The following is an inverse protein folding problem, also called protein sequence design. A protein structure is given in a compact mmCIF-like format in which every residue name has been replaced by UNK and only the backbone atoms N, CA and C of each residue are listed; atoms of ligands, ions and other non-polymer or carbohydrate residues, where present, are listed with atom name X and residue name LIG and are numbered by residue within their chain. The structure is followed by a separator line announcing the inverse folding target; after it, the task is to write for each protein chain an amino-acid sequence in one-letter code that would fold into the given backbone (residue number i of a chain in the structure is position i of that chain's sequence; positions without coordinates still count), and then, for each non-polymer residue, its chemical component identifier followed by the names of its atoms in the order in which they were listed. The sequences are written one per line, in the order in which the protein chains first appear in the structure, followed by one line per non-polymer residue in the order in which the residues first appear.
data_IF_864709999168
#
_entry.id   IF_864709999168
#
_cell.length_a   1.000
_cell.length_b   1.000
_cell.length_c   1.000
_cell.angle_alpha   90.00
_cell.angle_beta   90.00
_cell.angle_gamma   90.00
#
_symmetry.space_group_name_H-M   'P 1'
#
loop_
_entity.id
_entity.type
_entity.pdbx_description
1 polymer ?
#
# COMPACT_ATOMS: atom_id res chain seq x y z
N UNK A 1 -3.92 12.43 -6.60
CA UNK A 1 -3.80 10.91 -6.61
C UNK A 1 -2.64 10.77 -7.33
N UNK A 2 -1.31 9.25 -6.97
CA UNK A 2 -0.64 9.18 -6.78
C UNK A 2 -0.71 8.00 -7.75
N UNK A 3 0.41 7.55 -8.34
CA UNK A 3 1.31 6.03 -8.76
C UNK A 3 2.04 5.93 -8.28
N UNK A 4 2.35 4.32 -7.71
CA UNK A 4 3.62 3.76 -6.83
C UNK A 4 3.83 2.76 -7.61
N UNK A 5 4.76 2.73 -8.29
CA UNK A 5 5.72 1.13 -8.99
C UNK A 5 6.25 0.18 -7.60
N UNK A 6 5.82 -0.92 -8.22
CA UNK A 6 6.91 -2.04 -7.48
C UNK A 6 7.78 -2.06 -7.71
N UNK A 7 8.94 -2.52 -6.74
CA UNK A 7 10.23 -2.48 -6.89
C UNK A 7 10.49 -3.71 -7.37
N UNK A 8 9.63 -4.66 -7.03
CA UNK A 8 9.82 -6.32 -7.91
C UNK A 8 9.54 -6.55 -9.02
N UNK A 9 10.52 -6.37 -10.15
CA UNK A 9 10.83 -6.69 -11.44
C UNK A 9 9.44 -7.91 -12.03
N UNK A 10 9.92 -8.95 -11.50
CA UNK A 10 9.35 -10.04 -11.74
C UNK A 10 8.81 -11.21 -10.82
N UNK A 11 7.43 -11.90 -11.25
CA UNK A 11 6.68 -12.57 -10.42
C UNK A 11 7.52 -13.02 -9.60
N UNK A 12 8.46 -13.99 -10.19
CA UNK A 12 9.37 -14.85 -9.63
C UNK A 12 10.43 -14.13 -8.24
N UNK A 13 10.36 -13.46 -7.98
CA UNK A 13 11.25 -12.95 -7.23
C UNK A 13 10.00 -12.31 -5.85
N UNK A 14 8.71 -12.29 -6.45
CA UNK A 14 7.43 -12.05 -5.26
C UNK A 14 7.13 -13.32 -4.43
N UNK A 15 7.21 -13.32 -3.16
CA UNK A 15 6.73 -13.72 -1.92
C UNK A 15 5.66 -13.56 -1.44
N UNK A 16 4.94 -14.91 -0.93
CA UNK A 16 3.75 -14.83 -0.25
C UNK A 16 3.71 -13.92 0.89
N UNK A 17 4.95 -13.93 1.86
CA UNK A 17 5.00 -12.02 2.78
C UNK A 17 5.18 -10.81 1.95
N UNK A 18 6.08 -10.92 1.02
CA UNK A 18 6.13 -9.27 0.46
C UNK A 18 5.21 -9.55 -1.07
N UNK A 19 3.74 -9.73 -1.10
CA UNK A 19 3.13 -9.66 -2.31
C UNK A 19 3.37 -8.49 -2.86
N UNK A 20 4.04 -8.20 -3.12
CA UNK A 20 4.05 -6.24 -3.41
C UNK A 20 3.61 -6.15 -4.88
N UNK A 21 3.08 -4.99 -5.43
CA UNK A 21 2.27 -4.85 -6.95
C UNK A 21 2.52 -3.13 -6.93
N UNK A 22 2.16 -2.63 -8.22
CA UNK A 22 1.66 -1.40 -8.47
C UNK A 22 0.94 -0.70 -7.47
N UNK A 23 1.05 0.27 -7.10
CA UNK A 23 -0.34 0.71 -6.31
C UNK A 23 -0.89 1.93 -6.55
N UNK A 24 -2.44 2.15 -6.99
CA UNK A 24 -2.94 3.40 -7.34
C UNK A 24 -3.53 4.45 -6.12
N UNK A 25 -3.21 5.63 -5.37
CA UNK A 25 -3.89 5.95 -4.34
C UNK A 25 -4.34 7.45 -4.74
N UNK A 26 -5.70 7.59 -4.04
CA UNK A 26 -6.75 8.34 -4.38
C UNK A 26 -6.73 8.84 -2.86
N UNK A 27 -6.50 9.89 -2.77
CA UNK A 27 -6.35 10.95 -1.34
C UNK A 27 -7.43 12.28 -1.29
N UNK A 28 -7.85 12.22 -0.27
CA UNK A 28 -9.20 13.65 -0.11
C UNK A 28 -8.56 13.62 1.34
N UNK A 29 -8.92 15.60 1.78
CA UNK A 29 -8.53 16.47 3.00
C UNK A 29 -8.94 17.41 2.86
N UNK A 30 -9.78 17.68 4.32
CA UNK A 30 -10.48 18.79 4.41
C UNK A 30 -9.49 19.47 5.65
N UNK A 31 -9.36 20.77 5.73
CA UNK A 31 -8.36 21.61 7.20
C UNK A 31 -9.59 23.03 7.62
N UNK A 32 -9.64 22.92 8.46
CA UNK A 32 -9.75 23.60 9.19
C UNK A 32 -9.72 24.81 10.05
N UNK A 33 -9.37 26.12 10.18
CA UNK A 33 -8.77 27.36 11.18
C UNK A 33 -10.01 27.44 12.23
N UNK A 34 -9.93 26.64 13.21
CA UNK A 34 -10.50 27.03 14.39
C UNK A 34 -10.25 28.53 15.07
N UNK A 35 -9.04 28.60 14.62
CA UNK A 35 -8.97 30.50 15.18
C UNK A 35 -6.92 30.51 14.63
N UNK A 36 -6.76 32.04 15.33
CA UNK A 36 -5.61 32.28 14.74
C UNK A 36 -4.14 31.42 15.08
N UNK A 37 -4.54 30.66 15.97
CA UNK A 37 -3.29 30.21 16.46
C UNK A 37 -3.92 28.50 16.49
N UNK A 38 -5.40 27.93 16.39
CA UNK A 38 -5.54 26.37 16.18
C UNK A 38 -6.31 26.18 14.98
N UNK A 39 -5.19 25.14 14.15
CA UNK A 39 -6.17 24.30 12.83
C UNK A 39 -5.96 23.12 13.16
N UNK A 40 -6.74 22.60 12.47
CA UNK A 40 -7.08 21.14 12.22
C UNK A 40 -7.26 20.85 10.80
N UNK A 41 -6.92 19.46 10.77
CA UNK A 41 -6.84 18.34 9.74
C UNK A 41 -7.33 17.78 9.53
N UNK A 42 -8.13 17.44 8.42
CA UNK A 42 -8.67 15.40 8.72
C UNK A 42 -8.09 15.15 6.74
N UNK A 43 -7.88 13.76 6.73
CA UNK A 43 -7.76 12.88 5.86
C UNK A 43 -8.10 11.81 5.60
N UNK A 44 -8.62 11.22 3.99
CA UNK A 44 -8.59 10.02 3.19
C UNK A 44 -7.84 9.74 2.63
N UNK A 45 -7.33 8.31 3.03
CA UNK A 45 -6.82 7.71 1.50
C UNK A 45 -7.08 6.55 1.10
N UNK A 46 -7.35 5.91 -0.21
CA UNK A 46 -7.96 4.57 -0.23
C UNK A 46 -6.39 4.29 -1.56
N UNK A 47 -6.22 3.41 -1.67
CA UNK A 47 -5.04 2.95 -2.11
C UNK A 47 -5.52 1.21 -2.96
N UNK A 48 -5.38 1.30 -4.05
CA UNK A 48 -6.22 0.75 -4.98
C UNK A 48 -4.30 -0.59 -5.81
N UNK A 49 -4.78 -1.82 -5.13
CA UNK A 49 -3.23 -2.56 -5.64
C UNK A 49 -3.84 -3.46 -6.37
N UNK A 50 -2.79 -3.62 -8.01
CA UNK A 50 -3.25 -4.53 -8.57
C UNK A 50 -3.03 -5.63 -8.21
N UNK A 51 -3.41 -6.41 -8.97
CA UNK A 51 -2.97 -8.12 -8.85
C UNK A 51 -1.94 -8.42 -8.48
N UNK A 52 -1.16 -9.18 -7.32
CA UNK A 52 0.19 -9.24 -7.27
C UNK A 52 -0.01 -10.70 -7.62
N UNK A 53 0.83 -10.79 -8.81
CA UNK A 53 0.85 -12.71 -9.03
C UNK A 53 2.38 -13.23 -7.99
N UNK A 54 2.31 -14.26 -7.90
CA UNK A 54 3.48 -15.68 -7.28
C UNK A 54 3.54 -16.22 -8.43
N UNK A 55 5.08 -16.61 -8.94
CA UNK A 55 4.88 -17.72 -9.36
C UNK A 55 6.18 -18.27 -9.17
N UNK A 56 6.50 -19.22 -7.71
CA UNK A 56 7.44 -19.70 -7.49
C UNK A 56 7.65 -21.36 -7.73
N UNK A 57 8.91 -21.63 -7.83
CA UNK A 57 9.16 -22.61 -8.03
C UNK A 57 9.67 -23.33 -7.05
N UNK A 58 9.51 -25.14 -7.28
CA UNK A 58 10.11 -25.38 -6.18
C UNK A 58 11.47 -25.63 -5.83
N UNK A 59 12.32 -24.68 -5.75
CA UNK A 59 13.63 -24.92 -5.79
C UNK A 59 14.29 -24.25 -4.52
N UNK A 60 15.66 -24.51 -4.12
CA UNK A 60 16.29 -24.01 -3.36
C UNK A 60 15.62 -24.41 -1.46
N UNK A 61 15.41 -23.82 -0.92
CA UNK A 61 14.60 -23.99 0.30
C UNK A 61 13.08 -24.56 0.39
N UNK A 62 12.34 -24.65 -0.93
CA UNK A 62 11.09 -24.49 -1.32
C UNK A 62 10.99 -26.22 -1.79
N UNK A 63 12.58 -26.65 -2.35
CA UNK A 63 12.45 -27.80 -3.16
C UNK A 63 11.67 -29.49 -2.32
N UNK A 64 11.48 -29.03 -0.80
CA UNK A 64 10.71 -30.28 -0.40
C UNK A 64 9.34 -29.61 0.31
N UNK A 65 9.35 -28.04 -0.24
CA UNK A 65 7.48 -27.49 0.61
C UNK A 65 7.20 -27.32 -0.50
N UNK A 66 7.17 -28.01 -2.16
CA UNK A 66 6.66 -27.37 -3.31
C UNK A 66 6.69 -26.06 -3.63
N UNK A 67 6.11 -25.88 -4.69
CA UNK A 67 6.14 -24.71 -5.49
C UNK A 67 4.64 -23.87 -5.28
N UNK A 68 4.53 -22.40 -5.58
CA UNK A 68 3.38 -21.16 -4.97
C UNK A 68 2.71 -20.93 -5.96
N UNK A 69 1.59 -20.81 -6.92
CA UNK A 69 1.05 -20.04 -8.17
C UNK A 69 0.60 -19.63 -7.42
N UNK A 70 -0.40 -18.29 -8.07
CA UNK A 70 -1.22 -18.21 -7.72
C UNK A 70 -1.27 -16.02 -7.73
N UNK A 71 -2.07 -15.69 -6.65
CA UNK A 71 -2.32 -14.00 -6.92
C UNK A 71 -2.79 -13.33 -5.91
N UNK A 72 -2.25 -12.40 -5.21
CA UNK A 72 -2.47 -11.59 -3.94
C UNK A 72 -3.93 -10.52 -4.48
N UNK A 73 -4.86 -10.04 -3.88
CA UNK A 73 -5.78 -8.49 -4.17
C UNK A 73 -5.62 -8.66 -3.23
N UNK A 74 -5.86 -7.03 -3.05
CA UNK A 74 -5.85 -6.10 -1.76
C UNK A 74 -6.19 -4.52 -2.18
N UNK A 75 -6.76 -3.88 -0.56
CA UNK A 75 -6.58 -2.51 -0.36
C UNK A 75 -6.07 -2.07 0.40
N UNK A 76 -6.18 -0.99 0.86
CA UNK A 76 -5.91 -0.27 1.76
C UNK A 76 -6.24 1.10 2.08
N UNK A 77 -7.00 1.35 3.38
CA UNK A 77 -7.72 2.27 3.91
C UNK A 77 -6.76 2.82 4.76
N UNK A 78 -6.65 4.27 4.85
CA UNK A 78 -6.02 5.12 5.78
C UNK A 78 -6.98 6.49 6.27
N UNK A 79 -7.14 6.36 7.38
CA UNK A 79 -7.89 7.56 8.29
C UNK A 79 -6.95 8.67 8.49
N UNK A 80 -6.73 9.79 9.02
CA UNK A 80 -5.72 10.35 9.08
C UNK A 80 -6.32 11.68 10.08
N UNK A 81 -5.65 12.53 11.29
CA UNK A 81 -6.40 13.65 12.18
C UNK A 81 -5.01 14.51 12.36
N UNK A 82 -5.11 15.76 12.61
CA UNK A 82 -4.19 16.55 12.52
C UNK A 82 -4.91 17.95 13.53
N UNK A 83 -3.81 18.43 14.84
CA UNK A 83 -4.20 19.38 14.95
C UNK A 83 -2.81 20.07 15.24
N UNK A 84 -2.98 21.37 15.21
CA UNK A 84 -1.66 22.51 14.89
C UNK A 84 -1.55 23.54 16.22
N UNK A 85 -1.12 23.90 17.06
CA UNK A 85 -0.88 25.08 17.87
C UNK A 85 -0.19 26.09 17.13
N UNK A 86 -0.48 27.33 17.38
CA UNK A 86 0.85 28.31 16.82
C UNK A 86 0.63 29.28 18.46
N UNK A 87 2.18 29.44 19.14
CA UNK A 87 1.83 30.41 20.11
C UNK A 87 2.11 31.96 19.24
#
# INVERSE_FOLDING_TARGET
MAYDETPIAFDKHRTPRIPDTDRFWIALGLGYTLSEKLKFDLGYVHIFFKKSYIDKDPVGEDERRGGLKGYYRGHVDIISAQLRYSF
#
